data_IF_197980331451
#
_entry.id   IF_197980331451
#
_cell.length_a   1.000
_cell.length_b   1.000
_cell.length_c   1.000
_cell.angle_alpha   90.00
_cell.angle_beta   90.00
_cell.angle_gamma   90.00
#
_symmetry.space_group_name_H-M   'P 1'
#
loop_
_entity.id
_entity.type
_entity.pdbx_description
1 polymer ?
#
# COMPACT_ATOMS: atom_id res chain seq x y z
N UNK A 1 -19.40 -1.84 8.00
CA UNK A 1 -18.33 -0.68 8.21
C UNK A 1 -18.83 0.57 8.51
N UNK A 2 -19.97 0.98 8.96
CA UNK A 2 -20.70 1.82 9.11
C UNK A 2 -20.46 2.23 10.53
N UNK A 3 -20.26 1.06 11.67
CA UNK A 3 -20.04 1.06 13.01
C UNK A 3 -18.63 1.58 12.84
N UNK A 4 -17.78 1.02 12.54
CA UNK A 4 -16.39 1.59 13.04
C UNK A 4 -15.99 2.92 13.23
N UNK A 5 -16.76 3.57 12.55
CA UNK A 5 -16.97 5.36 12.97
C UNK A 5 -17.67 5.52 14.06
N UNK A 6 -18.40 4.48 14.74
CA UNK A 6 -19.22 5.09 15.70
C UNK A 6 -17.99 4.87 16.82
N UNK A 7 -17.19 3.69 17.00
CA UNK A 7 -16.18 4.04 18.08
C UNK A 7 -15.18 4.97 17.99
N UNK A 8 -14.82 6.18 17.26
CA UNK A 8 -13.55 6.68 17.34
C UNK A 8 -13.96 8.08 17.88
N UNK A 9 -15.00 8.30 18.53
CA UNK A 9 -16.50 9.39 19.28
C UNK A 9 -16.42 9.05 20.35
N UNK A 10 -15.37 8.91 21.43
CA UNK A 10 -15.37 9.41 22.79
C UNK A 10 -14.39 9.72 23.22
N UNK A 11 -14.38 11.26 24.24
CA UNK A 11 -13.87 12.16 24.49
C UNK A 11 -13.91 13.73 23.51
N UNK A 12 -14.88 13.88 23.98
CA UNK A 12 -15.68 15.66 24.02
C UNK A 12 -16.75 15.99 24.01
N UNK A 13 -17.54 15.32 24.96
CA UNK A 13 -19.34 15.99 24.98
C UNK A 13 -18.88 16.81 25.98
N UNK A 14 -18.95 18.32 25.49
CA UNK A 14 -19.75 19.38 25.89
C UNK A 14 -20.73 20.05 25.32
N UNK A 15 -21.59 20.10 25.54
CA UNK A 15 -22.75 20.64 24.85
C UNK A 15 -22.76 22.48 25.17
N UNK A 16 -22.12 23.11 24.16
CA UNK A 16 -22.62 24.45 24.22
C UNK A 16 -23.39 24.83 23.57
N UNK A 17 -24.25 25.07 23.46
CA UNK A 17 -25.39 26.23 22.36
C UNK A 17 -25.19 27.73 22.18
N UNK A 18 -24.37 27.24 21.17
CA UNK A 18 -23.34 28.75 20.82
C UNK A 18 -23.60 29.04 19.63
N UNK A 19 -24.48 30.49 19.15
CA UNK A 19 -24.79 31.14 18.04
C UNK A 19 -23.39 30.88 17.21
N UNK A 20 -24.01 30.10 15.77
CA UNK A 20 -23.17 30.00 14.71
C UNK A 20 -22.67 31.40 13.95
N UNK A 21 -21.58 32.16 14.67
CA UNK A 21 -21.44 33.30 13.68
C UNK A 21 -20.49 32.67 12.13
N UNK A 22 -21.14 33.12 11.21
CA UNK A 22 -20.22 31.74 9.82
C UNK A 22 -18.63 33.27 9.48
N UNK A 23 -18.91 33.98 10.63
CA UNK A 23 -17.63 35.21 9.92
C UNK A 23 -16.46 34.73 10.64
N UNK A 24 -16.60 33.54 11.84
CA UNK A 24 -15.44 33.62 12.74
C UNK A 24 -14.62 32.61 11.94
N UNK A 25 -14.66 31.64 10.26
CA UNK A 25 -14.07 31.22 10.13
C UNK A 25 -13.31 31.83 8.98
N UNK A 26 -13.16 33.01 8.86
CA UNK A 26 -12.46 33.89 7.90
C UNK A 26 -11.26 34.49 8.00
N UNK A 27 -11.20 34.55 9.70
CA UNK A 27 -9.90 35.69 10.40
C UNK A 27 -8.55 34.28 9.89
N UNK A 28 -7.82 34.93 8.46
CA UNK A 28 -7.05 34.77 8.05
C UNK A 28 -5.70 35.01 8.00
N UNK A 29 -4.12 35.02 8.75
CA UNK A 29 -3.34 35.88 8.77
C UNK A 29 -2.40 36.16 7.79
N UNK A 30 -2.05 37.41 7.03
CA UNK A 30 -1.09 36.95 5.87
C UNK A 30 -0.21 37.14 6.08
N UNK A 31 0.98 36.42 5.74
CA UNK A 31 2.30 35.71 6.20
C UNK A 31 3.10 35.97 5.22
N UNK A 32 4.32 36.91 4.88
CA UNK A 32 5.89 36.01 4.05
C UNK A 32 6.64 35.84 4.82
N UNK A 33 6.78 34.25 4.51
CA UNK A 33 7.92 33.28 4.38
C UNK A 33 9.40 33.52 3.38
N UNK A 34 10.54 33.92 3.86
CA UNK A 34 11.50 33.45 2.61
C UNK A 34 11.87 31.95 2.91
N UNK A 35 12.03 31.66 1.34
CA UNK A 35 12.91 30.49 1.52
C UNK A 35 14.10 30.68 0.50
N UNK A 36 15.68 30.85 1.12
CA UNK A 36 16.91 31.29 0.52
C UNK A 36 16.41 32.91 -0.26
N UNK A 37 16.12 33.13 -1.70
CA UNK A 37 15.65 33.88 -2.75
C UNK A 37 14.10 34.10 -3.29
N UNK A 38 13.39 33.73 -2.92
CA UNK A 38 12.08 33.60 -2.65
C UNK A 38 11.12 33.73 -1.74
N UNK A 39 10.67 34.93 -1.64
CA UNK A 39 9.72 35.40 -0.74
C UNK A 39 8.34 34.89 -0.80
N UNK A 40 7.94 33.98 -0.14
CA UNK A 40 6.64 33.44 -0.54
C UNK A 40 5.22 33.81 0.39
N UNK A 41 4.34 34.54 0.01
CA UNK A 41 3.08 34.83 0.66
C UNK A 41 1.90 33.85 0.95
N UNK A 42 1.45 33.47 2.29
CA UNK A 42 1.01 32.85 2.76
C UNK A 42 -0.55 33.66 3.24
N UNK A 43 -1.66 32.62 3.49
CA UNK A 43 -2.91 32.79 3.88
C UNK A 43 -3.12 31.66 5.27
N UNK A 44 -2.67 32.08 6.27
CA UNK A 44 -2.93 30.88 7.29
C UNK A 44 -4.48 30.89 8.38
N UNK A 45 -5.06 30.19 8.61
CA UNK A 45 -5.90 30.61 9.51
C UNK A 45 -4.64 30.48 11.00
N UNK A 46 -5.76 31.49 11.94
CA UNK A 46 -5.01 31.78 13.05
C UNK A 46 -4.98 30.72 14.00
N UNK A 47 -5.75 29.61 14.17
CA UNK A 47 -5.20 28.23 14.57
C UNK A 47 -5.38 27.25 14.02
N UNK A 48 -4.65 26.13 13.84
CA UNK A 48 -4.77 24.98 13.48
C UNK A 48 -6.29 24.08 13.48
N UNK A 49 -6.73 24.45 15.19
CA UNK A 49 -7.82 23.82 15.78
C UNK A 49 -8.56 25.38 16.20
N UNK A 50 -9.58 25.38 15.56
CA UNK A 50 -10.66 26.73 16.33
C UNK A 50 -11.12 26.55 18.06
N UNK A 51 -11.73 27.45 18.37
CA UNK A 51 -12.25 27.12 19.98
C UNK A 51 -13.72 26.34 20.00
N UNK A 52 -14.17 26.07 18.76
CA UNK A 52 -14.98 25.06 18.48
C UNK A 52 -14.88 23.87 18.10
N UNK A 53 -13.51 23.43 17.79
CA UNK A 53 -13.74 22.12 18.03
C UNK A 53 -13.07 21.52 16.03
N UNK A 54 -13.28 23.12 15.54
CA UNK A 54 -12.96 22.79 13.58
C UNK A 54 -12.05 22.52 13.61
N UNK A 55 -11.66 21.17 12.83
CA UNK A 55 -10.20 21.05 12.31
C UNK A 55 -9.62 22.47 11.01
N UNK A 56 -8.75 23.31 11.25
CA UNK A 56 -8.19 23.71 10.60
C UNK A 56 -6.96 23.67 10.36
N UNK A 57 -6.93 22.38 10.25
CA UNK A 57 -5.40 21.78 10.37
C UNK A 57 -4.86 22.08 8.77
N UNK A 58 -5.09 21.57 8.10
CA UNK A 58 -4.80 21.99 6.56
C UNK A 58 -4.25 23.61 5.82
N UNK A 59 -5.36 24.20 6.81
CA UNK A 59 -5.11 25.69 6.73
C UNK A 59 -3.92 26.69 6.99
N UNK A 60 -3.01 26.05 7.62
CA UNK A 60 -2.11 26.56 8.72
C UNK A 60 -0.44 25.16 8.06
N UNK A 61 0.07 26.88 8.27
CA UNK A 61 1.85 26.16 7.45
C UNK A 61 2.58 25.61 8.75
N UNK A 62 2.70 23.97 8.16
CA UNK A 62 3.54 23.17 9.31
C UNK A 62 4.85 23.31 9.17
N UNK A 63 5.66 23.39 10.20
CA UNK A 63 7.18 23.35 10.59
C UNK A 63 7.81 22.56 9.04
N UNK A 64 7.34 21.11 9.25
CA UNK A 64 7.75 20.09 7.80
C UNK A 64 7.78 20.59 6.09
N UNK A 65 6.44 21.57 6.15
CA UNK A 65 6.53 22.41 4.81
C UNK A 65 7.21 23.28 4.81
N UNK A 66 7.85 23.67 5.94
CA UNK A 66 8.80 25.39 6.02
C UNK A 66 10.47 23.80 5.35
N UNK A 67 10.87 23.13 6.16
CA UNK A 67 11.79 22.45 5.95
C UNK A 67 12.14 22.09 4.60
N UNK A 68 10.89 21.58 4.26
CA UNK A 68 10.53 20.64 2.73
C UNK A 68 10.91 21.78 1.51
N UNK A 69 10.30 23.06 2.00
CA UNK A 69 10.06 23.99 1.05
C UNK A 69 11.50 25.12 1.27
N UNK A 70 12.88 25.15 1.76
CA UNK A 70 13.88 24.85 1.74
C UNK A 70 14.68 24.24 1.00
N UNK A 71 14.71 23.15 0.71
CA UNK A 71 15.18 21.84 0.55
C UNK A 71 14.60 21.63 -1.21
N UNK A 72 13.60 22.15 -1.55
CA UNK A 72 13.68 21.35 -2.93
C UNK A 72 13.96 22.82 -3.36
N UNK A 73 14.23 22.28 -5.19
CA UNK A 73 14.80 23.09 -6.13
C UNK A 73 16.08 22.55 -6.67
N UNK A 74 16.39 22.87 -8.15
CA UNK A 74 17.66 22.69 -8.64
C UNK A 74 17.25 21.81 -9.77
N UNK A 75 18.18 21.32 -10.07
CA UNK A 75 18.33 20.36 -11.92
C UNK A 75 17.10 19.51 -11.34
N UNK A 76 16.62 18.57 -10.53
CA UNK A 76 15.84 17.67 -10.12
C UNK A 76 14.36 17.92 -10.54
N UNK A 77 13.86 19.89 -10.91
CA UNK A 77 12.56 20.38 -10.31
C UNK A 77 12.50 20.87 -11.61
N UNK A 78 13.78 21.39 -12.48
CA UNK A 78 13.89 21.76 -13.55
C UNK A 78 13.19 21.16 -14.50
N UNK A 79 11.67 21.74 -15.39
CA UNK A 79 11.35 20.41 -16.53
C UNK A 79 10.10 19.83 -16.01
N UNK A 80 10.15 19.40 -14.53
CA UNK A 80 9.54 18.18 -14.01
C UNK A 80 8.18 18.16 -13.58
N UNK A 81 7.48 17.57 -13.62
CA UNK A 81 6.16 17.51 -13.35
C UNK A 81 5.98 17.06 -11.96
N UNK A 82 5.49 17.97 -10.61
CA UNK A 82 5.99 17.67 -9.53
C UNK A 82 4.51 17.64 -8.89
N UNK A 83 4.32 16.72 -8.35
CA UNK A 83 2.75 16.23 -7.23
C UNK A 83 3.03 16.39 -5.67
N UNK A 84 2.13 17.70 -5.24
CA UNK A 84 2.34 17.18 -3.94
C UNK A 84 0.99 16.90 -3.04
N UNK A 85 1.14 15.85 -2.21
CA UNK A 85 0.14 14.78 -1.60
C UNK A 85 -0.25 15.93 -0.44
N UNK A 86 -1.57 15.82 -0.20
CA UNK A 86 -1.78 16.68 1.56
C UNK A 86 -1.25 18.23 1.36
N UNK A 87 -1.50 19.01 0.45
CA UNK A 87 -0.61 20.46 0.43
C UNK A 87 -1.16 21.09 1.12
N UNK A 88 -2.42 21.12 2.07
CA UNK A 88 -2.48 22.56 3.05
C UNK A 88 -2.73 23.51 2.56
N UNK A 89 -1.89 24.35 2.60
CA UNK A 89 -1.41 25.97 2.23
C UNK A 89 -0.49 25.83 1.52
N UNK A 90 -0.10 24.87 0.60
CA UNK A 90 0.60 24.32 -0.90
C UNK A 90 1.86 25.30 -0.74
N UNK A 91 2.43 25.87 0.40
CA UNK A 91 4.14 26.27 0.10
C UNK A 91 5.06 25.88 -0.67
N UNK A 92 4.91 24.32 -0.30
CA UNK A 92 6.39 23.40 -1.18
C UNK A 92 5.89 23.18 -2.43
N UNK A 93 4.52 23.73 -3.29
CA UNK A 93 3.83 23.66 -4.55
C UNK A 93 4.15 24.81 -5.56
N UNK A 94 4.29 25.82 -4.41
CA UNK A 94 4.37 27.12 -4.83
C UNK A 94 6.38 27.38 -5.15
N UNK A 95 6.77 26.89 -4.05
CA UNK A 95 7.97 27.22 -3.79
C UNK A 95 8.71 26.13 -5.41
N UNK A 96 8.04 24.98 -5.40
CA UNK A 96 8.58 23.77 -6.74
C UNK A 96 8.51 24.33 -7.97
N UNK A 97 7.08 24.83 -8.40
CA UNK A 97 6.90 26.42 -9.70
C UNK A 97 7.85 27.43 -9.71
N UNK A 98 7.94 28.21 -8.46
CA UNK A 98 8.82 29.46 -8.56
C UNK A 98 10.45 28.92 -9.05
N UNK A 99 10.67 27.47 -8.72
CA UNK A 99 12.44 27.02 -9.13
C UNK A 99 11.93 26.33 -10.14
N UNK A 100 10.98 26.59 -11.25
CA UNK A 100 11.11 26.22 -12.66
C UNK A 100 10.33 24.62 -12.94
N UNK A 101 9.72 24.46 -11.93
CA UNK A 101 8.89 22.90 -12.76
C UNK A 101 7.83 23.24 -13.35
N UNK A 102 7.71 23.03 -14.79
CA UNK A 102 7.07 22.66 -15.91
C UNK A 102 5.61 22.58 -15.51
N UNK A 103 5.19 22.07 -14.10
CA UNK A 103 3.86 21.04 -13.95
C UNK A 103 4.06 20.98 -12.70
N UNK A 104 3.31 21.88 -12.05
CA UNK A 104 2.90 21.30 -10.52
C UNK A 104 1.29 21.49 -10.21
N UNK A 105 0.80 20.07 -9.43
CA UNK A 105 -0.40 20.05 -8.72
C UNK A 105 -0.54 19.67 -7.06
N UNK A 106 -0.75 20.51 -6.72
CA UNK A 106 -1.37 20.71 -5.04
C UNK A 106 -2.49 19.59 -4.75
N UNK A 107 -2.28 18.50 -4.41
CA UNK A 107 -3.15 17.97 -3.79
C UNK A 107 -3.73 17.52 -2.46
N UNK A 108 -4.87 17.44 -2.29
CA UNK A 108 -5.71 17.75 -0.73
C UNK A 108 -6.99 16.73 -0.87
N UNK A 109 -7.44 15.56 0.08
CA UNK A 109 -8.83 15.48 0.30
C UNK A 109 -9.96 16.33 0.74
N UNK A 110 -9.36 17.45 1.05
CA UNK A 110 -10.80 18.62 1.17
C UNK A 110 -10.55 19.77 0.12
N UNK A 111 -11.51 19.79 -0.67
CA UNK A 111 -12.05 21.11 -1.05
C UNK A 111 -12.15 22.05 -0.62
N UNK A 112 -11.87 22.50 0.12
CA UNK A 112 -11.58 23.98 1.45
C UNK A 112 -10.56 24.17 1.83
N UNK A 113 -9.49 23.02 2.00
CA UNK A 113 -8.24 23.89 1.84
C UNK A 113 -7.55 23.86 0.20
N UNK A 114 -7.86 23.64 -0.53
CA UNK A 114 -7.70 23.21 -1.57
C UNK A 114 -7.92 24.95 -2.76
N UNK A 115 -8.74 25.38 -1.66
CA UNK A 115 -9.61 26.96 -2.34
C UNK A 115 -8.55 28.05 -1.94
N UNK A 116 -8.31 27.38 -0.34
CA UNK A 116 -6.56 28.20 -0.18
C UNK A 116 -4.85 28.17 -0.54
N UNK A 117 -4.87 26.70 -1.05
CA UNK A 117 -3.83 26.37 -2.08
C UNK A 117 -3.64 27.29 -3.23
N UNK A 118 -5.33 26.99 -3.85
CA UNK A 118 -5.07 28.51 -5.31
C UNK A 118 -5.05 29.55 -4.80
N UNK A 119 -5.50 30.00 -3.72
CA UNK A 119 -4.86 31.57 -3.61
C UNK A 119 -3.64 31.37 -3.17
N UNK A 120 -3.02 30.55 -2.20
CA UNK A 120 -1.54 31.18 -1.92
C UNK A 120 -0.82 31.27 -3.67
N UNK A 121 -1.46 30.21 -4.24
CA UNK A 121 -0.49 29.89 -5.95
C UNK A 121 -0.52 31.72 -6.47
N UNK A 122 -2.05 32.44 -6.14
CA UNK A 122 -2.40 33.00 -6.75
C UNK A 122 -1.68 34.60 -6.05
N UNK A 123 -1.59 34.20 -4.52
CA UNK A 123 -0.84 35.42 -4.27
C UNK A 123 0.82 35.40 -4.71
N UNK A 124 1.19 34.58 -5.16
CA UNK A 124 2.81 34.29 -5.34
C UNK A 124 2.93 34.42 -7.11
N UNK A 125 2.34 34.20 -7.64
CA UNK A 125 2.12 34.40 -9.21
C UNK A 125 2.43 32.79 -9.80
N UNK A 126 2.29 32.10 -9.18
CA UNK A 126 2.62 30.69 -9.05
C UNK A 126 1.73 30.11 -9.64
N UNK A 127 2.22 29.40 -11.00
CA UNK A 127 1.54 28.35 -11.79
C UNK A 127 1.38 26.71 -11.10
N UNK A 128 0.34 26.86 -10.21
CA UNK A 128 -0.19 25.42 -9.47
C UNK A 128 -1.73 25.27 -9.45
N UNK A 129 -1.80 23.58 -10.39
CA UNK A 129 -3.00 23.29 -10.57
C UNK A 129 -3.27 22.44 -8.89
N UNK A 130 -4.70 22.74 -8.58
CA UNK A 130 -5.16 22.01 -7.50
C UNK A 130 -6.42 20.90 -7.97
N UNK A 131 -6.10 19.99 -7.22
CA UNK A 131 -7.20 18.53 -7.45
C UNK A 131 -7.18 18.30 -5.98
N UNK A 132 -8.25 17.50 -6.10
CA UNK A 132 -9.05 16.48 -4.82
C UNK A 132 -8.31 15.59 -5.25
N UNK A 133 -7.83 14.66 -4.28
CA UNK A 133 -7.05 13.49 -4.28
C UNK A 133 -6.82 12.75 -2.66
N UNK A 134 -8.09 11.92 -2.09
CA UNK A 134 -8.18 11.16 -1.34
C UNK A 134 -6.75 9.85 -1.31
N UNK A 135 -6.60 9.44 -0.56
CA UNK A 135 -5.43 8.50 -0.68
C UNK A 135 -6.04 6.89 -0.82
N UNK A 136 -7.45 7.03 -0.19
CA UNK A 136 -8.03 6.09 -0.15
C UNK A 136 -8.94 5.78 -1.90
N UNK A 137 -8.83 6.35 -2.62
CA UNK A 137 -9.66 6.71 -4.09
C UNK A 137 -8.61 7.04 -4.85
N UNK A 138 -8.00 5.91 -5.30
CA UNK A 138 -6.55 6.36 -6.21
C UNK A 138 -6.90 7.01 -7.57
N UNK A 139 -8.34 6.61 -8.01
CA UNK A 139 -8.88 6.99 -9.39
C UNK A 139 -8.55 8.44 -10.02
N UNK A 140 -8.38 9.26 -8.66
CA UNK A 140 -7.93 11.11 -9.18
C UNK A 140 -6.45 11.24 -9.50
N UNK A 141 -5.97 10.55 -9.87
CA UNK A 141 -4.37 10.78 -10.40
C UNK A 141 -3.85 9.49 -10.90
N UNK A 142 -2.81 9.54 -12.00
CA UNK A 142 -2.39 8.87 -12.52
C UNK A 142 -1.20 8.90 -12.23
N UNK A 143 -0.22 7.95 -13.00
CA UNK A 143 1.50 7.95 -12.52
C UNK A 143 2.16 8.99 -13.50
N UNK A 144 2.29 10.27 -12.94
CA UNK A 144 2.67 11.14 -13.68
C UNK A 144 3.80 12.11 -12.99
N UNK A 145 4.12 11.64 -11.84
CA UNK A 145 4.88 12.23 -11.10
C UNK A 145 6.41 12.14 -11.20
N UNK A 146 7.35 13.21 -11.87
CA UNK A 146 8.44 13.10 -11.75
C UNK A 146 9.24 13.54 -10.44
N UNK A 147 8.65 14.12 -9.67
CA UNK A 147 8.96 14.65 -7.97
C UNK A 147 7.42 14.39 -7.50
N UNK A 148 7.24 14.08 -5.91
CA UNK A 148 6.69 13.64 -5.11
C UNK A 148 7.02 14.37 -3.82
N UNK A 149 6.25 15.25 -3.34
CA UNK A 149 5.84 16.03 -2.35
C UNK A 149 5.16 15.64 -1.00
N UNK A 150 5.57 15.67 -0.17
CA UNK A 150 4.64 15.30 1.12
C UNK A 150 5.39 16.10 2.61
N UNK A 151 4.38 16.80 2.77
CA UNK A 151 4.80 17.24 4.33
C UNK A 151 3.80 17.48 5.11
N UNK A 152 4.50 16.61 6.28
CA UNK A 152 3.68 16.27 7.53
C UNK A 152 2.04 15.61 7.50
N UNK A 153 2.25 14.49 6.29
CA UNK A 153 1.22 14.00 6.18
C UNK A 153 1.13 12.81 6.76
N UNK A 154 2.02 12.51 8.09
CA UNK A 154 1.60 11.26 8.74
C UNK A 154 1.46 11.84 9.72
N UNK A 155 0.38 12.21 10.59
CA UNK A 155 -0.34 12.56 11.53
C UNK A 155 -0.81 10.99 12.38
N UNK A 156 -1.06 9.96 11.75
CA UNK A 156 -1.80 8.73 12.78
C UNK A 156 -1.03 7.57 11.97
N UNK A 157 -1.30 6.41 13.05
CA UNK A 157 -0.96 5.21 12.33
C UNK A 157 -1.86 4.36 11.20
N UNK A 158 -2.96 5.28 10.68
CA UNK A 158 -3.97 4.62 9.42
C UNK A 158 -3.22 5.97 8.39
N UNK A 159 -3.01 6.91 8.78
CA UNK A 159 -2.15 7.76 7.32
C UNK A 159 -1.30 6.87 6.71
N UNK A 160 -0.12 6.61 7.42
CA UNK A 160 1.19 6.11 6.51
C UNK A 160 1.10 5.57 5.55
N UNK A 161 0.20 3.85 5.68
CA UNK A 161 -0.06 2.82 4.65
C UNK A 161 -0.37 3.73 3.61
N UNK A 162 -2.16 4.41 3.50
CA UNK A 162 -2.37 5.02 2.43
C UNK A 162 -1.63 6.10 1.62
N UNK A 163 -1.10 7.01 2.93
CA UNK A 163 0.47 7.84 1.60
C UNK A 163 1.36 7.17 1.56
N UNK A 164 1.37 6.04 2.06
CA UNK A 164 2.91 4.73 0.88
C UNK A 164 2.13 4.67 -0.68
N UNK A 165 0.71 4.05 -0.56
CA UNK A 165 -0.39 3.66 -1.27
C UNK A 165 0.02 4.55 -2.56
N UNK A 166 -0.28 5.87 -2.61
CA UNK A 166 -0.24 6.83 -2.77
C UNK A 166 0.85 7.29 -3.55
N UNK A 167 1.85 7.68 -3.20
CA UNK A 167 2.99 7.60 -3.43
C UNK A 167 3.21 6.40 -4.66
N UNK A 168 3.34 5.42 -4.10
CA UNK A 168 3.50 4.28 -5.11
C UNK A 168 2.75 4.10 -6.37
N UNK A 169 1.83 4.71 -5.69
CA UNK A 169 0.48 4.99 -6.78
C UNK A 169 0.94 5.71 -8.35
N UNK A 170 0.87 7.16 -7.96
CA UNK A 170 1.69 8.36 -8.47
C UNK A 170 2.97 8.49 -9.12
N UNK A 171 4.15 7.82 -8.14
CA UNK A 171 5.28 8.05 -8.77
C UNK A 171 5.56 7.58 -10.13
N UNK A 172 6.53 8.28 -10.80
CA UNK A 172 6.80 7.68 -12.02
C UNK A 172 8.05 6.52 -11.99
N UNK A 173 8.31 5.82 -12.87
CA UNK A 173 9.88 4.68 -12.86
C UNK A 173 10.66 5.84 -11.96
N UNK A 174 11.51 6.04 -11.49
CA UNK A 174 13.03 7.28 -11.53
C UNK A 174 12.42 8.55 -10.52
N UNK A 175 11.30 8.86 -10.07
CA UNK A 175 10.81 9.94 -9.52
C UNK A 175 11.60 9.78 -8.28
N UNK A 176 11.59 11.00 -8.20
CA UNK A 176 12.46 11.45 -7.00
C UNK A 176 10.88 11.72 -5.62
N UNK A 177 11.00 11.29 -4.70
CA UNK A 177 10.03 11.63 -3.61
C UNK A 177 10.54 12.41 -2.26
N UNK A 178 10.11 13.13 -1.91
CA UNK A 178 11.03 14.09 -0.50
C UNK A 178 9.43 14.13 0.07
N UNK A 179 9.77 13.70 1.46
CA UNK A 179 8.93 13.60 2.75
C UNK A 179 9.63 14.66 3.61
N UNK A 180 8.85 14.80 4.18
CA UNK A 180 9.55 15.59 5.91
C UNK A 180 7.93 15.22 6.83
N UNK A 181 8.79 15.04 7.75
CA UNK A 181 7.36 14.49 9.20
C UNK A 181 8.48 15.27 10.24
N UNK A 182 7.18 15.20 11.11
CA UNK A 182 7.86 15.88 12.63
C UNK A 182 8.19 14.48 13.11
N UNK A 183 9.49 14.30 13.88
CA UNK A 183 9.94 13.10 14.62
C UNK A 183 9.12 12.78 15.83
N UNK A 184 8.75 11.59 16.44
CA UNK A 184 8.71 10.95 16.98
C UNK A 184 6.43 11.04 17.08
N UNK A 185 5.94 11.17 15.94
CA UNK A 185 4.28 11.33 15.43
C UNK A 185 4.56 9.76 15.57
N UNK A 186 3.07 9.13 15.49
CA UNK A 186 2.43 8.13 15.74
C UNK A 186 2.32 7.61 14.26
N UNK A 187 3.00 6.39 13.86
CA UNK A 187 2.75 6.03 12.37
C UNK A 187 4.18 6.33 11.83
N UNK A 188 4.96 7.53 11.88
CA UNK A 188 6.53 7.53 11.18
C UNK A 188 7.27 6.61 11.34
N UNK A 189 7.59 6.07 12.61
CA UNK A 189 8.37 4.78 12.22
C UNK A 189 7.90 3.45 11.64
N UNK A 190 7.21 3.27 11.13
CA UNK A 190 6.45 2.52 10.89
C UNK A 190 6.52 2.87 9.10
N UNK A 191 6.23 4.13 8.69
CA UNK A 191 6.32 4.87 7.36
C UNK A 191 7.60 4.49 6.85
N UNK A 192 8.29 5.03 7.45
CA UNK A 192 10.10 4.92 7.31
C UNK A 192 10.65 4.03 6.89
N UNK A 193 10.13 2.56 7.72
CA UNK A 193 10.55 1.16 7.21
C UNK A 193 9.96 0.80 6.20
N UNK A 194 8.65 1.12 5.85
CA UNK A 194 7.82 0.86 4.56
C UNK A 194 8.27 1.31 3.30
N UNK A 195 8.65 2.47 3.44
CA UNK A 195 9.38 3.49 2.50
C UNK A 195 10.51 2.80 1.92
N UNK A 196 11.68 2.66 3.35
CA UNK A 196 12.33 1.86 2.92
C UNK A 196 12.69 0.76 1.82
N UNK A 197 11.46 -0.17 2.13
CA UNK A 197 11.50 -1.61 1.53
C UNK A 197 10.62 -1.21 0.09
N UNK A 198 10.22 0.15 -0.09
CA UNK A 198 9.93 0.14 -1.30
C UNK A 198 10.30 1.05 -2.10
N UNK A 199 11.44 2.05 -1.67
CA UNK A 199 11.95 2.62 -2.41
C UNK A 199 13.85 2.92 -2.19
N UNK A 200 14.57 3.26 -3.04
CA UNK A 200 15.76 3.65 -2.58
C UNK A 200 15.94 5.13 -1.39
N UNK A 201 16.57 5.15 -0.34
CA UNK A 201 16.64 6.19 0.60
C UNK A 201 18.26 6.95 -0.07
N UNK A 202 18.14 7.76 -0.84
CA UNK A 202 19.07 9.27 -1.33
C UNK A 202 19.57 9.65 -0.22
N UNK A 203 18.75 10.14 0.51
CA UNK A 203 18.74 11.22 1.69
C UNK A 203 18.32 11.57 2.69
N UNK A 204 18.83 11.31 3.88
CA UNK A 204 18.37 11.49 5.37
C UNK A 204 19.08 12.98 5.90
N UNK A 205 18.15 13.76 6.30
CA UNK A 205 18.73 14.89 7.38
C UNK A 205 17.42 15.70 8.31
N UNK A 206 17.56 15.61 9.74
CA UNK A 206 17.46 16.45 10.69
C UNK A 206 17.70 17.49 10.43
N UNK A 207 16.03 18.10 10.66
CA UNK A 207 16.37 19.51 11.12
C UNK A 207 15.65 20.18 12.06
N UNK A 208 15.86 20.43 13.18
CA UNK A 208 15.19 20.18 14.50
C UNK A 208 14.41 19.20 14.76
N UNK A 209 13.31 19.54 15.40
CA UNK A 209 12.36 18.62 15.37
C UNK A 209 11.57 17.41 14.35
N UNK A 210 12.31 17.74 12.97
CA UNK A 210 11.49 17.37 11.76
C UNK A 210 12.82 16.84 11.00
N UNK A 211 12.17 15.35 10.15
CA UNK A 211 13.36 14.55 9.19
C UNK A 211 12.71 14.62 8.23
N UNK A 212 13.78 14.99 7.07
CA UNK A 212 13.69 15.16 5.88
C UNK A 212 14.36 14.04 5.13
N UNK A 213 13.62 12.72 4.30
CA UNK A 213 14.18 11.63 3.87
C UNK A 213 13.74 11.79 1.92
N UNK A 214 14.38 11.90 1.66
CA UNK A 214 14.51 12.04 -0.17
C UNK A 214 14.55 10.29 -0.72
N UNK A 215 13.50 9.72 -1.05
CA UNK A 215 13.51 8.41 -1.44
C UNK A 215 13.79 8.50 -3.68
N UNK A 216 14.06 7.91 -4.16
CA UNK A 216 14.40 7.11 -5.46
C UNK A 216 13.37 6.13 -5.71
N UNK A 217 12.41 6.31 -6.41
CA UNK A 217 11.32 5.13 -7.44
C UNK A 217 12.32 4.37 -8.63
N UNK A 218 12.17 3.04 -8.12
CA UNK A 218 13.37 2.01 -9.50
C UNK A 218 12.96 2.43 -10.51
N UNK A 219 14.00 2.67 -11.62
CA UNK A 219 13.70 3.06 -13.31
C UNK A 219 13.07 1.91 -14.12
N UNK A 220 12.61 2.11 -14.70
CA UNK A 220 12.11 1.40 -15.61
C UNK A 220 12.39 0.07 -16.48
N UNK A 221 13.91 0.07 -16.45
CA UNK A 221 14.77 -1.37 -16.20
C UNK A 221 14.66 -1.81 -15.26
N UNK A 222 15.08 -1.75 -13.89
CA UNK A 222 14.62 -2.45 -12.92
C UNK A 222 13.40 -2.89 -12.41
N UNK A 223 12.14 -2.11 -12.98
CA UNK A 223 11.07 -2.98 -12.85
C UNK A 223 10.49 -3.92 -13.55
N UNK A 224 11.60 -3.68 -15.11
CA UNK A 224 11.28 -4.78 -15.83
C UNK A 224 11.56 -5.96 -15.58
N UNK A 225 13.19 -6.21 -14.76
CA UNK A 225 13.83 -7.06 -14.42
C UNK A 225 13.09 -7.32 -13.23
N UNK A 226 12.45 -7.26 -12.42
CA UNK A 226 11.80 -7.81 -11.52
C UNK A 226 10.55 -8.86 -11.99
N UNK A 227 9.82 -7.98 -13.12
CA UNK A 227 8.63 -8.26 -13.60
C UNK A 227 9.12 -9.66 -14.39
N UNK A 228 9.96 -9.74 -14.87
CA UNK A 228 10.97 -11.04 -15.33
C UNK A 228 11.19 -12.21 -14.85
N UNK A 229 11.95 -11.30 -13.49
CA UNK A 229 12.13 -12.72 -12.50
C UNK A 229 10.84 -13.16 -11.50
N UNK A 230 9.97 -12.19 -11.71
CA UNK A 230 8.63 -12.81 -11.00
C UNK A 230 7.65 -13.63 -12.22
N UNK A 231 7.88 -12.93 -13.25
CA UNK A 231 7.45 -14.10 -13.77
C UNK A 231 8.03 -15.72 -14.32
N UNK A 232 8.99 -15.72 -13.94
CA UNK A 232 9.77 -16.77 -13.75
C UNK A 232 9.59 -18.17 -12.69
N UNK A 233 9.55 -17.23 -11.66
CA UNK A 233 8.72 -17.93 -10.23
C UNK A 233 7.51 -18.33 -10.13
N UNK A 234 6.74 -17.39 -11.17
CA UNK A 234 5.48 -17.99 -11.38
C UNK A 234 5.42 -19.25 -12.39
N UNK A 235 6.44 -19.06 -13.05
CA UNK A 235 6.56 -20.33 -14.32
C UNK A 235 7.26 -21.43 -13.60
N UNK A 236 7.93 -21.16 -12.71
CA UNK A 236 8.03 -22.74 -11.56
C UNK A 236 7.58 -23.11 -10.91
N UNK A 237 6.86 -22.35 -10.47
CA UNK A 237 5.34 -22.93 -9.67
C UNK A 237 4.28 -23.41 -10.04
N UNK A 238 4.10 -22.95 -11.35
CA UNK A 238 3.12 -23.73 -12.50
C UNK A 238 3.72 -25.27 -12.95
N UNK A 239 4.91 -25.37 -13.07
CA UNK A 239 5.47 -26.73 -13.24
C UNK A 239 6.00 -27.92 -12.28
N UNK A 240 6.05 -26.73 -11.42
CA UNK A 240 5.83 -27.56 -9.88
C UNK A 240 4.19 -28.53 -9.69
N UNK A 241 3.42 -27.29 -10.02
CA UNK A 241 1.84 -28.17 -9.86
C UNK A 241 1.84 -29.35 -10.63
N UNK A 242 2.16 -28.87 -12.38
CA UNK A 242 1.91 -30.12 -13.18
C UNK A 242 2.36 -31.22 -12.42
N UNK A 243 3.77 -31.30 -12.29
CA UNK A 243 4.78 -32.75 -11.69
C UNK A 243 3.83 -33.21 -10.39
N UNK A 244 3.29 -32.60 -9.17
CA UNK A 244 2.37 -32.91 -8.37
C UNK A 244 1.42 -33.38 -8.94
N UNK A 245 0.55 -33.23 -9.99
CA UNK A 245 -0.61 -33.50 -10.44
C UNK A 245 -0.17 -35.18 -11.17
N UNK A 246 1.21 -34.98 -11.98
CA UNK A 246 1.39 -36.38 -12.76
C UNK A 246 1.79 -37.52 -11.66
N UNK A 247 2.65 -37.09 -10.52
CA UNK A 247 2.43 -37.98 -9.12
C UNK A 247 1.36 -38.19 -8.70
N UNK A 248 0.42 -38.00 -8.25
CA UNK A 248 -0.91 -37.83 -8.02
C UNK A 248 -1.55 -38.80 -8.67
N UNK A 249 -1.45 -38.97 -10.28
CA UNK A 249 -1.95 -39.92 -10.78
C UNK A 249 -1.23 -40.87 -11.15
N UNK A 250 -0.07 -41.02 -10.98
CA UNK A 250 0.97 -42.05 -11.39
C UNK A 250 0.43 -42.85 -9.92
N UNK A 251 0.15 -42.50 -8.80
CA UNK A 251 -0.02 -43.32 -8.07
C UNK A 251 -1.24 -43.72 -7.49
N UNK A 252 -2.37 -42.69 -8.11
CA UNK A 252 -3.63 -43.63 -7.94
C UNK A 252 -3.99 -45.05 -8.96
N UNK A 253 -2.92 -44.70 -10.56
CA UNK A 253 -3.12 -46.07 -11.12
C UNK A 253 -2.18 -46.90 -10.21
N UNK A 254 -1.13 -46.80 -9.45
CA UNK A 254 -0.06 -47.83 -9.04
C UNK A 254 -1.15 -48.46 -8.11
N UNK A 255 -1.84 -47.64 -7.10
CA UNK A 255 -2.46 -48.21 -6.09
C UNK A 255 -4.00 -49.21 -6.63
N UNK A 256 -4.48 -48.77 -7.37
CA UNK A 256 -5.26 -49.63 -8.51
C UNK A 256 -4.98 -51.33 -9.05
N UNK A 257 -3.53 -50.96 -9.17
CA UNK A 257 -3.13 -52.20 -9.96
C UNK A 257 -2.33 -53.12 -8.75
N UNK A 258 -2.10 -52.28 -7.82
CA UNK A 258 -1.81 -53.36 -6.64
C UNK A 258 -3.37 -53.49 -5.80
N UNK A 259 -3.98 -53.21 -5.93
CA UNK A 259 -5.35 -53.57 -5.03
C UNK A 259 -5.93 -54.64 -6.27
N UNK A 260 -5.58 -54.48 -7.55
CA UNK A 260 -6.44 -55.83 -8.37
C UNK A 260 -5.56 -57.01 -8.15
N UNK A 261 -3.88 -57.19 -8.10
CA UNK A 261 -3.28 -57.99 -8.05
C UNK A 261 -3.46 -58.62 -6.43
N UNK A 262 -3.63 -57.91 -5.45
CA UNK A 262 -4.55 -58.04 -4.07
C UNK A 262 -5.46 -58.77 -4.51
N UNK A 263 -6.72 -58.58 -4.58
CA UNK A 263 -7.85 -58.83 -4.94
C UNK A 263 -7.64 -60.82 -5.89
N UNK A 264 -6.87 -60.59 -7.01
CA UNK A 264 -6.81 -61.77 -8.00
C UNK A 264 -5.57 -62.73 -6.90
N UNK A 265 -5.05 -62.70 -5.61
CA UNK A 265 -4.01 -63.18 -5.01
C UNK A 265 -5.34 -64.27 -3.76
N UNK A 266 -6.15 -63.25 -3.05
CA UNK A 266 -7.03 -63.69 -2.24
C UNK A 266 -7.91 -64.31 -3.27
N UNK A 267 -8.39 -64.15 -4.31
CA UNK A 267 -9.64 -65.33 -5.11
C UNK A 267 -9.04 -66.50 -5.36
N UNK A 268 -7.42 -66.46 -5.77
CA UNK A 268 -6.81 -67.81 -6.52
C UNK A 268 -6.27 -68.20 -5.20
N UNK A 269 -6.04 -68.36 -3.85
CA UNK A 269 -5.65 -68.56 -2.60
C UNK A 269 -7.38 -69.23 -2.06
N UNK A 270 -8.51 -68.57 -1.84
CA UNK A 270 -10.07 -69.37 -1.78
C UNK A 270 -10.09 -70.30 -2.93
N UNK A 271 -10.11 -70.28 -3.61
CA UNK A 271 -10.39 -71.67 -4.96
C UNK A 271 -9.67 -72.63 -4.68
N UNK A 272 -7.69 -72.13 -4.49
CA UNK A 272 -6.92 -73.71 -3.59
C UNK A 272 -7.49 -73.90 -2.86
N UNK A 273 -7.79 -73.41 -1.62
CA UNK A 273 -8.56 -73.93 -0.55
C UNK A 273 -9.80 -74.93 -0.19
N UNK A 274 -10.72 -73.94 -1.57
CA UNK A 274 -11.77 -75.12 -2.18
C UNK A 274 -11.60 -76.43 -3.08
N UNK A 275 -10.55 -76.20 -3.62
CA UNK A 275 -10.28 -77.58 -4.51
C UNK A 275 -9.07 -78.47 -3.28
N UNK A 276 -8.66 -78.11 -2.23
CA UNK A 276 -7.96 -78.90 -1.42
C UNK A 276 -9.05 -79.86 -0.46
N UNK A 277 -9.80 -79.04 -0.20
CA UNK A 277 -11.36 -79.52 0.58
C UNK A 277 -12.18 -80.66 -0.43
N UNK A 278 -12.41 -80.41 -1.50
CA UNK A 278 -13.19 -80.99 -2.51
C UNK A 278 -12.36 -82.28 -2.40
N UNK A 279 -10.75 -82.14 -2.79
CA UNK A 279 -10.12 -83.56 -2.60
C UNK A 279 -10.28 -84.35 -1.65
N UNK A 280 -10.11 -83.71 -0.53
CA UNK A 280 -10.11 -84.37 0.94
C UNK A 280 -11.80 -85.08 1.34
N UNK A 281 -12.34 -84.73 1.06
CA UNK A 281 -14.16 -85.38 0.66
C UNK A 281 -14.07 -86.28 -0.19
N UNK A 282 -13.71 -86.30 -0.81
CA UNK A 282 -13.56 -87.43 -2.11
C UNK A 282 -13.12 -88.43 -1.39
N UNK A 283 -11.44 -87.63 -1.03
CA UNK A 283 -10.51 -89.21 -0.38
C UNK A 283 -11.63 -90.11 0.78
N UNK A 284 -12.41 -88.96 1.49
CA UNK A 284 -13.07 -89.78 2.74
C UNK A 284 -14.15 -90.72 2.23
N UNK A 285 -15.28 -90.19 1.23
CA UNK A 285 -16.09 -90.57 0.68
C UNK A 285 -15.25 -92.34 0.08
N UNK A 286 -13.97 -92.62 -0.52
CA UNK A 286 -13.30 -93.12 -1.52
C UNK A 286 -13.07 -94.39 -0.34
N UNK A 287 -12.77 -94.01 0.97
CA UNK A 287 -12.39 -94.97 1.71
C UNK A 287 -13.50 -95.42 2.66
N UNK A 288 -14.75 -94.69 2.66
CA UNK A 288 -16.17 -95.10 3.00
C UNK A 288 -16.99 -96.07 1.82
N UNK A 289 -16.71 -95.92 0.64
CA UNK A 289 -17.07 -96.85 -0.47
C UNK A 289 -15.90 -97.84 0.23
N UNK A 290 -14.76 -98.13 -0.10
CA UNK A 290 -14.28 -100.04 -0.04
C UNK A 290 -14.58 -100.48 1.76
N UNK A 291 -14.83 -99.53 2.60
CA UNK A 291 -15.54 -100.06 3.63
C UNK A 291 -16.49 -100.86 3.77
N UNK A 292 -17.51 -99.83 2.96
CA UNK A 292 -18.55 -100.45 2.91
C UNK A 292 -18.35 -102.06 2.02
N UNK A 293 -18.28 -101.91 0.85
CA UNK A 293 -17.50 -103.37 -0.43
C UNK A 293 -17.01 -104.46 0.28
N UNK A 294 -16.49 -104.10 2.00
CA UNK A 294 -15.43 -105.00 2.95
C UNK A 294 -16.50 -105.60 4.01
N UNK A 295 -17.47 -104.92 4.30
CA UNK A 295 -18.70 -105.45 5.48
C UNK A 295 -19.91 -106.28 4.42
#
# INVERSE_FOLDING_TARGET
>A
MSELRALMREDDDTASTGSEDPDAEDRATVTTVTFGDLDIVTQEATHAFGASGADQSGNVVWGAARVLAERIGGERFAGATVVELGCGCAVPAVVAARRGAARVVATDASQAVLRRAARTASLNDAGVETRVFDWDELEGLRREADVVLCADCVYSEGAAPLLQKAILHIAKPGASVYVCCKSGRRGVAAFWESMADAMEEVEAKEEGDHVLKVYRSKGRGQLLDELAAKRGELADCRACMVGLKDDLRTMAVTMEADMQRLLGALSAAAAGQADARIRALEAERRVAELEAEAA
#
